data_IF_285144020562
#
_entry.id   IF_285144020562
#
_cell.length_a   1.000
_cell.length_b   1.000
_cell.length_c   1.000
_cell.angle_alpha   90.00
_cell.angle_beta   90.00
_cell.angle_gamma   90.00
#
_symmetry.space_group_name_H-M   'P 1'
#
loop_
_entity.id
_entity.type
_entity.pdbx_description
1 polymer ?
#
# COMPACT_ATOMS: atom_id res chain seq x y z
N UNK A 1 -13.77 -21.37 8.87
CA UNK A 1 -11.94 -20.83 7.76
C UNK A 1 -11.19 -19.77 8.59
N UNK A 2 -10.11 -19.79 8.55
CA UNK A 2 -9.04 -19.49 8.71
C UNK A 2 -8.07 -19.00 8.45
N UNK A 3 -7.65 -17.23 8.84
CA UNK A 3 -6.81 -16.37 7.55
C UNK A 3 -5.59 -16.08 8.77
N UNK A 4 -4.66 -16.65 8.06
CA UNK A 4 -3.54 -16.39 9.27
C UNK A 4 -2.32 -15.03 7.89
N UNK A 5 -2.48 -14.13 8.94
CA UNK A 5 -1.33 -13.03 8.42
C UNK A 5 0.14 -13.76 9.11
N UNK A 6 0.96 -14.18 8.17
CA UNK A 6 2.33 -14.32 8.73
C UNK A 6 3.36 -14.14 7.04
N UNK A 7 4.51 -13.66 7.42
CA UNK A 7 5.68 -13.44 6.93
C UNK A 7 6.27 -14.54 6.21
N UNK A 8 6.14 -15.81 6.76
CA UNK A 8 6.49 -17.40 6.98
C UNK A 8 4.84 -17.89 6.35
N UNK A 9 4.44 -18.44 5.52
CA UNK A 9 2.95 -18.85 5.11
C UNK A 9 4.03 -20.28 5.27
N UNK A 10 3.41 -21.61 5.11
CA UNK A 10 3.83 -22.90 5.40
C UNK A 10 2.80 -23.76 3.97
N UNK A 11 2.20 -22.96 3.31
CA UNK A 11 1.30 -23.52 2.49
C UNK A 11 0.12 -24.60 2.74
N UNK A 12 -0.25 -24.51 4.01
CA UNK A 12 -1.70 -26.39 4.43
C UNK A 12 -2.37 -26.04 3.38
N UNK A 13 -2.70 -24.81 3.37
CA UNK A 13 -4.38 -24.55 2.89
C UNK A 13 -3.89 -24.01 1.26
N UNK A 14 -5.01 -22.76 1.07
CA UNK A 14 -4.55 -21.72 0.28
C UNK A 14 -3.62 -20.42 0.93
N UNK A 15 -3.08 -19.90 -0.60
CA UNK A 15 -2.77 -18.62 -0.13
C UNK A 15 -2.74 -17.50 -1.20
N UNK A 16 -3.14 -16.02 -0.60
CA UNK A 16 -2.65 -14.81 -1.79
C UNK A 16 -2.00 -14.28 -0.92
N UNK A 17 -1.23 -13.85 -2.04
CA UNK A 17 0.23 -12.74 -1.89
C UNK A 17 1.43 -13.37 -0.84
N UNK A 18 2.01 -14.36 -1.47
CA UNK A 18 2.54 -15.14 -0.43
C UNK A 18 3.92 -16.03 -0.46
N UNK A 19 4.25 -15.61 -1.47
CA UNK A 19 5.34 -15.81 -2.36
C UNK A 19 5.29 -17.44 -2.68
N UNK A 20 4.35 -17.79 -2.98
CA UNK A 20 3.80 -18.81 -3.75
C UNK A 20 2.79 -18.36 -5.06
N UNK A 21 3.33 -18.90 -6.10
CA UNK A 21 1.79 -18.86 -7.53
C UNK A 21 2.16 -20.63 -8.10
N UNK A 22 0.80 -21.03 -7.85
CA UNK A 22 0.53 -22.52 -8.69
C UNK A 22 -0.49 -22.27 -9.49
N UNK A 23 -1.86 -21.39 -9.38
CA UNK A 23 -3.09 -21.07 -9.94
C UNK A 23 -4.22 -22.05 -9.36
N UNK A 24 -3.36 -22.78 -8.52
CA UNK A 24 -4.21 -24.32 -7.65
C UNK A 24 -5.07 -23.33 -6.52
N UNK A 25 -3.83 -22.96 -5.51
CA UNK A 25 -4.03 -23.21 -4.30
C UNK A 25 -3.52 -22.33 -3.96
N UNK A 26 -2.47 -21.22 -4.70
CA UNK A 26 -1.30 -20.30 -4.42
C UNK A 26 -1.63 -19.34 -5.39
N UNK A 27 -1.95 -18.62 -4.57
CA UNK A 27 -2.41 -16.94 -6.15
C UNK A 27 -1.21 -15.80 -5.36
N UNK A 28 -0.02 -15.42 -6.46
CA UNK A 28 0.90 -14.27 -6.42
C UNK A 28 0.97 -13.74 -7.50
N UNK A 29 1.25 -12.80 -8.09
CA UNK A 29 2.00 -11.79 -9.32
C UNK A 29 2.64 -11.20 -8.67
N UNK A 30 3.94 -11.81 -7.32
CA UNK A 30 4.71 -10.84 -7.75
C UNK A 30 6.40 -11.38 -8.22
N UNK A 31 7.00 -10.66 -8.15
CA UNK A 31 8.92 -11.39 -8.22
C UNK A 31 9.14 -12.29 -9.00
N UNK A 32 9.59 -13.66 -8.73
CA UNK A 32 9.37 -14.79 -9.50
C UNK A 32 7.99 -15.17 -10.02
N UNK A 33 6.72 -14.66 -9.88
CA UNK A 33 5.74 -15.04 -10.20
C UNK A 33 4.86 -14.03 -11.17
N UNK A 34 5.38 -12.97 -11.25
CA UNK A 34 5.02 -11.60 -12.53
C UNK A 34 4.35 -12.48 -13.58
N UNK A 35 4.39 -13.40 -13.94
CA UNK A 35 3.65 -14.15 -14.95
C UNK A 35 2.75 -14.29 -14.29
N UNK A 36 2.26 -14.60 -13.40
CA UNK A 36 0.60 -15.36 -12.89
C UNK A 36 -0.01 -14.11 -12.82
N UNK A 37 -1.60 -14.39 -13.13
CA UNK A 37 -2.64 -13.30 -13.11
C UNK A 37 -2.89 -12.72 -11.59
N UNK A 38 -3.17 -11.49 -11.40
CA UNK A 38 -3.06 -10.98 -9.81
C UNK A 38 -4.52 -11.38 -9.11
N UNK A 39 -4.52 -11.98 -8.17
CA UNK A 39 -5.39 -12.37 -6.81
C UNK A 39 -6.88 -11.50 -7.92
N UNK A 40 -6.88 -10.34 -7.42
CA UNK A 40 -7.96 -9.80 -8.19
C UNK A 40 -8.72 -9.82 -9.37
N UNK A 41 -7.72 -9.96 -10.44
CA UNK A 41 -8.43 -10.62 -11.62
C UNK A 41 -8.17 -12.13 -11.80
N UNK A 42 -7.71 -12.47 -10.83
CA UNK A 42 -7.74 -14.20 -11.40
C UNK A 42 -9.02 -15.18 -11.26
N UNK A 43 -9.30 -15.17 -12.25
CA UNK A 43 -10.15 -15.87 -12.40
C UNK A 43 -10.63 -17.60 -12.79
N UNK A 44 -9.06 -18.00 -11.71
CA UNK A 44 -8.68 -19.68 -11.75
C UNK A 44 -9.05 -19.91 -9.85
N UNK A 45 -9.15 -18.86 -9.35
CA UNK A 45 -9.46 -18.81 -8.01
C UNK A 45 -10.60 -19.34 -7.53
N UNK A 46 -10.49 -20.55 -6.83
CA UNK A 46 -11.64 -21.32 -6.71
C UNK A 46 -12.70 -20.99 -5.32
N UNK A 47 -13.94 -21.78 -4.97
CA UNK A 47 -14.29 -21.57 -4.18
C UNK A 47 -13.78 -22.71 -3.17
N UNK A 48 -13.59 -21.99 -1.85
CA UNK A 48 -12.90 -23.20 -0.97
C UNK A 48 -14.22 -23.93 0.02
N UNK A 49 -13.88 -24.83 0.70
CA UNK A 49 -14.37 -25.55 1.81
C UNK A 49 -14.20 -24.84 2.83
N UNK A 50 -15.46 -24.46 3.74
CA UNK A 50 -15.70 -23.65 4.84
C UNK A 50 -14.45 -23.63 6.13
N UNK A 51 -13.91 -24.37 6.47
CA UNK A 51 -12.61 -25.35 7.21
C UNK A 51 -11.39 -24.84 6.48
N UNK A 52 -11.13 -24.15 5.73
CA UNK A 52 -10.09 -23.53 4.81
C UNK A 52 -9.48 -23.17 5.16
N UNK A 53 -7.75 -23.17 5.48
CA UNK A 53 -7.11 -22.40 5.58
C UNK A 53 -6.80 -21.37 4.48
N UNK A 54 -6.69 -19.68 5.02
CA UNK A 54 -5.81 -19.66 3.91
C UNK A 54 -4.59 -18.12 4.19
N UNK A 55 -3.24 -18.11 3.98
CA UNK A 55 -2.68 -18.00 4.23
C UNK A 55 -2.26 -16.36 3.44
N UNK A 56 -2.02 -15.37 3.96
CA UNK A 56 -1.55 -13.93 3.46
C UNK A 56 -0.37 -13.33 3.89
N UNK A 57 0.28 -12.85 3.43
CA UNK A 57 1.40 -11.76 3.77
C UNK A 57 0.87 -10.36 3.89
N UNK A 58 0.08 -9.99 3.72
CA UNK A 58 -0.16 -8.67 3.92
C UNK A 58 -1.80 -8.18 3.40
N UNK A 59 -2.56 -7.55 3.52
CA UNK A 59 -3.75 -7.38 3.42
C UNK A 59 -4.12 -5.40 2.84
N UNK A 60 -4.35 -5.68 1.14
CA UNK A 60 -4.66 -4.78 0.49
C UNK A 60 -5.84 -5.13 -0.06
N UNK A 61 -6.00 -4.36 -1.64
CA UNK A 61 -7.62 -4.65 -2.03
C UNK A 61 -7.34 -5.47 -3.30
N UNK A 62 -6.06 -6.13 -3.29
CA UNK A 62 -5.93 -7.76 -4.81
C UNK A 62 -6.12 -8.35 -3.49
N UNK A 63 -5.27 -8.57 -2.48
CA UNK A 63 -5.72 -9.58 -1.36
C UNK A 63 -6.73 -9.81 -1.43
N UNK A 64 -7.56 -8.65 -0.60
CA UNK A 64 -8.93 -8.36 -0.06
C UNK A 64 -9.86 -9.25 -1.47
N UNK A 65 -9.64 -8.55 -2.69
CA UNK A 65 -10.49 -9.68 -3.45
C UNK A 65 -10.49 -10.93 -4.03
N UNK A 66 -9.17 -11.36 -4.07
CA UNK A 66 -8.57 -12.96 -3.84
C UNK A 66 -9.70 -13.70 -2.60
N UNK A 67 -9.27 -12.83 -1.73
CA UNK A 67 -10.15 -13.52 -0.72
C UNK A 67 -11.82 -13.69 -1.02
N UNK A 68 -12.03 -12.62 -1.37
CA UNK A 68 -13.37 -12.81 -1.76
C UNK A 68 -14.04 -14.20 -2.74
N UNK A 69 -13.06 -14.18 -3.58
CA UNK A 69 -13.20 -15.21 -4.93
C UNK A 69 -12.80 -16.49 -4.01
N UNK A 70 -11.89 -16.99 -3.16
CA UNK A 70 -12.31 -18.09 -2.72
C UNK A 70 -13.29 -18.42 -1.57
N UNK A 71 -13.69 -17.78 -1.24
CA UNK A 71 -14.94 -17.51 -0.06
C UNK A 71 -15.92 -17.65 -1.01
N UNK A 72 -16.08 -17.74 -2.66
CA UNK A 72 -17.66 -17.31 -3.77
C UNK A 72 -18.34 -16.18 -2.97
N UNK A 73 -17.91 -14.99 -2.61
CA UNK A 73 -18.28 -14.01 -2.51
C UNK A 73 -18.33 -12.96 -3.65
N UNK A 74 -19.87 -11.94 -3.34
CA UNK A 74 -19.69 -10.79 -4.80
C UNK A 74 -18.85 -10.10 -4.38
N UNK A 75 -18.17 -10.19 -5.93
CA UNK A 75 -16.97 -9.21 -5.90
C UNK A 75 -17.33 -7.58 -6.46
N UNK A 76 -16.70 -6.75 -5.83
CA UNK A 76 -16.71 -5.34 -6.27
C UNK A 76 -17.17 -4.95 -7.73
N UNK A 77 -18.17 -4.47 -7.49
CA UNK A 77 -18.73 -3.86 -9.16
C UNK A 77 -17.69 -2.44 -9.50
N UNK A 78 -16.23 -2.83 -10.00
CA UNK A 78 -15.30 -1.62 -10.21
C UNK A 78 -14.85 -2.44 -11.17
N UNK A 79 -13.58 -2.09 -11.66
CA UNK A 79 -12.76 -2.48 -13.18
C UNK A 79 -11.24 -2.72 -12.39
N UNK A 80 -11.35 -4.14 -12.64
CA UNK A 80 -10.55 -5.25 -11.46
C UNK A 80 -9.59 -4.96 -12.42
N UNK A 81 -9.22 -4.70 -13.68
CA UNK A 81 -8.00 -4.79 -14.34
C UNK A 81 -7.32 -3.26 -13.64
N UNK A 82 -7.85 -2.30 -13.60
CA UNK A 82 -7.52 -1.23 -13.50
C UNK A 82 -6.88 -1.13 -11.68
N UNK A 83 -7.39 -1.92 -10.94
CA UNK A 83 -7.32 -2.22 -9.58
C UNK A 83 -5.72 -3.17 -9.50
N UNK A 84 -5.93 -4.00 -10.40
CA UNK A 84 -4.28 -4.90 -10.71
C UNK A 84 -3.36 -4.34 -11.06
N UNK A 85 -3.66 -2.78 -12.10
CA UNK A 85 -2.36 -2.14 -12.81
C UNK A 85 -1.92 -1.23 -11.26
N UNK A 86 -2.79 -0.44 -10.68
CA UNK A 86 -2.60 0.21 -9.58
C UNK A 86 -1.70 -0.20 -8.69
N UNK A 87 -2.35 -1.63 -8.41
CA UNK A 87 -1.40 -2.46 -7.84
C UNK A 87 -0.16 -2.68 -8.08
N UNK A 88 0.27 -3.25 -9.17
CA UNK A 88 1.54 -3.29 -9.77
C UNK A 88 2.67 -1.92 -10.19
N UNK A 89 1.87 -0.56 -9.96
CA UNK A 89 2.40 0.20 -10.19
C UNK A 89 2.37 1.48 -9.75
N UNK A 90 1.50 1.20 -8.60
CA UNK A 90 1.34 2.33 -7.93
C UNK A 90 0.24 3.56 -8.09
N UNK A 91 -0.54 4.20 -7.24
CA UNK A 91 -2.09 5.41 -7.86
C UNK A 91 -1.44 6.17 -8.93
N UNK A 92 -0.38 6.70 -9.06
CA UNK A 92 0.27 7.34 -9.82
C UNK A 92 -0.38 7.42 -11.78
N UNK A 93 -0.35 5.84 -11.89
CA UNK A 93 -0.89 5.81 -13.18
C UNK A 93 -2.50 5.41 -13.45
N UNK A 94 -3.19 5.78 -12.08
CA UNK A 94 -4.49 6.45 -12.35
C UNK A 94 -4.99 7.92 -12.63
N UNK A 95 -4.57 8.64 -13.56
CA UNK A 95 -4.99 9.78 -13.65
C UNK A 95 -6.39 10.04 -13.64
N UNK A 96 -7.48 9.61 -13.08
CA UNK A 96 -8.33 9.88 -12.65
C UNK A 96 -9.04 9.67 -11.27
N UNK A 97 -8.60 10.56 -10.56
CA UNK A 97 -8.76 10.71 -9.08
C UNK A 97 -9.54 10.20 -8.41
N UNK A 98 -11.16 10.10 -9.32
CA UNK A 98 -11.97 9.49 -8.53
C UNK A 98 -12.80 8.38 -9.41
N UNK A 99 -11.55 7.87 -10.07
CA UNK A 99 -11.81 6.03 -10.51
C UNK A 99 -12.17 5.16 -9.25
N UNK A 100 -13.40 4.71 -9.41
CA UNK A 100 -13.64 3.76 -8.73
C UNK A 100 -12.48 2.88 -8.32
N UNK A 101 -11.91 2.36 -9.15
CA UNK A 101 -11.03 1.18 -8.46
C UNK A 101 -9.85 1.76 -7.79
N UNK A 102 -9.64 3.01 -7.94
CA UNK A 102 -8.81 3.66 -7.36
C UNK A 102 -8.99 4.38 -5.69
N UNK A 103 -10.54 4.47 -5.71
CA UNK A 103 -10.82 4.53 -4.67
C UNK A 103 -11.34 3.87 -3.49
N UNK A 104 -12.16 2.46 -4.32
CA UNK A 104 -11.90 1.31 -3.73
C UNK A 104 -10.40 0.52 -2.73
N UNK A 105 -9.60 1.09 -3.64
CA UNK A 105 -8.41 0.61 -3.10
C UNK A 105 -7.45 1.64 -1.72
N UNK A 106 -8.20 2.89 -2.07
CA UNK A 106 -7.72 3.63 -1.12
C UNK A 106 -8.82 3.38 0.28
N UNK A 107 -10.02 3.17 0.20
CA UNK A 107 -11.00 2.68 1.13
C UNK A 107 -10.45 1.47 1.56
N UNK A 108 -10.46 0.68 1.24
CA UNK A 108 -9.48 -0.67 1.83
C UNK A 108 -8.31 -0.73 2.75
N UNK A 109 -7.75 0.00 2.31
CA UNK A 109 -6.12 0.74 2.80
C UNK A 109 -6.81 1.35 4.28
N UNK A 110 -8.19 2.10 3.74
CA UNK A 110 -8.15 2.80 5.24
C UNK A 110 -8.87 1.81 5.79
N UNK A 111 -9.97 1.11 5.96
CA UNK A 111 -10.71 -0.03 6.40
C UNK A 111 -9.17 -0.84 7.26
N UNK A 112 -8.09 -1.76 7.08
CA UNK A 112 -7.44 -2.07 7.32
C UNK A 112 -6.27 -1.04 8.38
N UNK A 113 -6.15 -0.21 8.32
CA UNK A 113 -5.85 0.89 9.57
C UNK A 113 -6.86 0.71 10.65
N UNK A 114 -8.20 1.16 10.11
CA UNK A 114 -9.28 1.93 11.27
C UNK A 114 -9.40 0.31 12.03
N UNK A 115 -9.46 -1.05 11.24
CA UNK A 115 -9.71 -2.39 12.09
C UNK A 115 -8.58 -2.97 12.90
N UNK A 116 -7.15 -1.79 12.77
CA UNK A 116 -6.08 -2.11 13.41
C UNK A 116 -5.63 -3.98 12.62
N UNK A 117 -6.06 -3.62 11.85
CA UNK A 117 -4.93 -5.47 11.14
C UNK A 117 -3.80 -5.22 11.45
N UNK A 118 -3.10 -6.24 12.11
CA UNK A 118 -1.74 -6.78 12.61
C UNK A 118 -0.86 -6.16 11.62
N UNK A 119 0.42 -5.35 12.34
CA UNK A 119 1.68 -5.44 10.86
C UNK A 119 2.04 -6.98 10.54
N UNK A 120 2.53 -7.37 9.16
CA UNK A 120 2.96 -8.61 8.83
C UNK A 120 4.26 -8.76 9.65
N UNK A 121 4.28 -10.14 10.33
CA UNK A 121 5.39 -10.86 11.19
C UNK A 121 5.86 -12.24 10.88
N UNK A 122 6.92 -12.49 11.42
CA UNK A 122 6.92 -14.02 11.43
C UNK A 122 6.04 -14.54 12.33
N UNK A 123 5.63 -14.47 12.89
CA UNK A 123 4.23 -14.66 14.14
C UNK A 123 2.93 -15.02 13.29
N UNK A 124 2.42 -16.20 13.43
CA UNK A 124 1.29 -16.39 12.73
C UNK A 124 0.23 -16.03 13.53
N UNK A 125 -0.56 -14.91 12.46
CA UNK A 125 -1.76 -14.22 13.41
C UNK A 125 -3.21 -14.43 12.93
N UNK A 126 -3.74 -15.31 13.32
CA UNK A 126 -5.16 -15.36 12.81
C UNK A 126 -5.93 -13.97 12.82
N UNK A 127 -6.32 -13.60 12.14
CA UNK A 127 -7.07 -12.48 11.24
C UNK A 127 -8.58 -12.69 10.88
N UNK A 128 -9.14 -13.89 10.96
CA UNK A 128 -10.06 -14.26 10.33
C UNK A 128 -11.52 -13.93 10.63
N UNK A 129 -11.56 -12.99 11.86
CA UNK A 129 -12.75 -11.86 12.21
C UNK A 129 -12.60 -10.29 12.14
N UNK A 130 -10.91 -10.15 11.72
CA UNK A 130 -10.72 -8.53 11.47
C UNK A 130 -11.77 -8.69 9.87
N UNK A 131 -11.37 -9.49 8.74
CA UNK A 131 -11.73 -9.81 7.80
C UNK A 131 -13.38 -10.24 7.64
N UNK A 132 -13.52 -10.67 8.58
CA UNK A 132 -15.26 -11.10 8.53
C UNK A 132 -15.57 -9.50 8.91
N UNK A 133 -14.97 -8.92 9.76
CA UNK A 133 -15.34 -7.32 9.62
C UNK A 133 -15.75 -6.58 8.78
N UNK A 134 -14.59 -6.63 7.84
CA UNK A 134 -14.69 -5.82 6.53
C UNK A 134 -15.88 -6.18 5.24
N UNK A 135 -15.87 -7.68 5.68
CA UNK A 135 -17.36 -8.36 4.83
C UNK A 135 -18.58 -7.42 5.23
N UNK A 136 -18.41 -6.34 6.13
CA UNK A 136 -19.81 -5.38 6.44
C UNK A 136 -19.89 -4.96 6.04
N UNK A 137 -19.04 -4.30 4.79
CA UNK A 137 -18.43 -2.93 3.92
C UNK A 137 -19.13 -3.51 2.90
N UNK A 138 -20.24 -2.58 2.12
CA UNK A 138 -20.63 -2.71 0.86
C UNK A 138 -19.33 -2.07 0.20
N UNK A 139 -19.71 -2.20 -1.13
CA UNK A 139 -18.52 -1.88 -2.44
C UNK A 139 -18.63 -0.51 -2.38
N UNK A 140 -19.84 0.31 -2.13
CA UNK A 140 -20.46 1.69 -2.60
C UNK A 140 -19.58 2.27 -0.96
N UNK A 141 -19.87 2.04 -0.03
CA UNK A 141 -19.26 2.20 1.75
C UNK A 141 -17.95 2.16 1.21
N UNK A 142 -16.75 1.36 0.43
CA UNK A 142 -15.81 1.06 0.91
C UNK A 142 -14.97 2.73 0.02
N UNK A 143 -15.87 2.48 -1.50
CA UNK A 143 -15.59 4.02 -2.09
C UNK A 143 -15.59 5.30 -1.61
N UNK A 144 -16.75 4.99 -0.93
CA UNK A 144 -16.72 6.30 -0.38
C UNK A 144 -15.63 7.01 0.97
N UNK A 145 -15.51 5.71 1.80
CA UNK A 145 -13.89 6.39 2.78
C UNK A 145 -13.21 6.37 1.54
N UNK A 146 -13.06 5.78 0.60
CA UNK A 146 -11.91 6.03 -0.34
C UNK A 146 -11.55 7.27 -0.78
N UNK A 147 -12.73 8.37 -1.49
CA UNK A 147 -13.11 9.56 -1.41
C UNK A 147 -13.00 10.29 -0.79
N UNK A 148 -12.89 10.06 0.63
CA UNK A 148 -12.98 10.81 1.91
C UNK A 148 -10.98 10.87 2.26
N UNK A 149 -10.38 9.78 2.00
CA UNK A 149 -9.07 9.49 1.90
C UNK A 149 -8.56 10.50 0.67
N UNK A 150 -8.79 10.53 -0.57
CA UNK A 150 -8.47 11.05 -1.95
C UNK A 150 -8.61 12.84 -1.92
N UNK A 151 -9.99 13.07 -0.80
CA UNK A 151 -9.76 14.24 -0.67
C UNK A 151 -8.96 14.66 0.39
N UNK A 152 -8.87 14.25 1.24
CA UNK A 152 -8.18 14.49 2.64
C UNK A 152 -6.49 14.91 1.69
N UNK A 153 -5.85 13.63 1.00
CA UNK A 153 -4.73 13.54 0.57
C UNK A 153 -4.50 14.44 -1.02
N UNK A 154 -5.40 15.20 -1.39
CA UNK A 154 -5.43 16.14 -1.99
C UNK A 154 -5.08 17.74 -1.02
N UNK A 155 -6.34 17.66 -0.33
CA UNK A 155 -5.53 19.13 0.74
C UNK A 155 -4.18 18.65 1.15
N UNK A 156 -4.19 17.76 1.83
CA UNK A 156 -2.89 17.30 2.36
C UNK A 156 -1.92 17.82 0.94
N UNK A 157 -1.74 17.54 0.15
CA UNK A 157 -0.46 17.35 -1.31
C UNK A 157 -0.64 19.31 -1.22
N UNK A 158 -1.47 20.35 -1.35
CA UNK A 158 -1.56 21.95 -1.02
C UNK A 158 -0.98 22.23 0.19
N UNK A 159 -1.62 21.86 1.09
CA UNK A 159 -1.87 22.80 2.79
C UNK A 159 -0.12 22.01 3.21
N UNK A 160 0.25 21.09 2.87
CA UNK A 160 1.31 20.30 3.74
C UNK A 160 3.04 20.30 3.75
N UNK A 161 2.88 21.29 1.73
CA UNK A 161 4.51 21.66 1.48
C UNK A 161 5.33 22.78 2.14
N UNK A 162 6.35 22.53 2.21
CA UNK A 162 6.75 23.09 3.16
C UNK A 162 8.61 23.64 1.88
N UNK A 163 8.57 23.15 1.18
CA UNK A 163 10.01 23.74 0.18
C UNK A 163 9.57 23.04 -1.07
N UNK A 164 9.70 23.77 -2.20
CA UNK A 164 10.06 23.38 -3.48
C UNK A 164 10.89 23.54 -4.27
N UNK A 165 11.88 22.59 -4.87
CA UNK A 165 13.15 23.31 -5.62
C UNK A 165 13.48 22.34 -6.60
N UNK A 166 13.59 23.01 -8.11
CA UNK A 166 13.49 22.26 -9.30
C UNK A 166 12.59 21.08 -9.37
N UNK A 167 13.40 19.61 -9.05
CA UNK A 167 12.45 18.72 -9.73
C UNK A 167 11.89 18.07 -8.31
N UNK A 168 12.52 18.88 -6.62
CA UNK A 168 11.96 18.14 -5.41
C UNK A 168 10.96 18.79 -4.74
N UNK A 169 10.42 17.98 -4.03
CA UNK A 169 9.28 18.70 -3.01
C UNK A 169 9.48 18.21 -1.73
N UNK A 170 9.11 19.06 -0.69
CA UNK A 170 9.11 18.66 1.17
C UNK A 170 7.76 18.91 1.51
N UNK A 171 7.22 17.76 2.35
CA UNK A 171 6.18 18.08 2.57
C UNK A 171 6.31 17.84 4.27
N UNK A 172 5.56 18.25 5.17
CA UNK A 172 5.84 18.39 6.37
C UNK A 172 4.11 17.79 7.04
N UNK A 173 3.69 17.16 7.74
CA UNK A 173 2.83 16.47 7.34
C UNK A 173 1.94 15.41 9.00
N UNK A 174 0.71 15.39 9.19
CA UNK A 174 0.16 15.44 10.79
C UNK A 174 -0.19 13.53 10.75
N UNK A 175 -0.89 13.28 11.34
CA UNK A 175 -1.49 11.81 11.43
C UNK A 175 -2.93 11.68 10.34
N UNK A 176 -3.43 12.68 10.95
CA UNK A 176 -4.86 13.04 9.72
C UNK A 176 -4.84 13.55 8.50
N UNK A 177 -3.34 13.56 8.15
CA UNK A 177 -2.92 13.84 6.44
C UNK A 177 -2.86 12.74 5.79
N UNK A 178 -3.61 12.54 4.70
CA UNK A 178 -3.68 11.35 4.35
C UNK A 178 -2.75 11.76 2.59
N UNK A 179 -1.58 12.30 3.16
CA UNK A 179 -0.57 12.45 2.00
C UNK A 179 -0.44 11.63 0.87
N UNK A 180 -0.81 11.45 -0.31
CA UNK A 180 0.05 10.11 -1.38
C UNK A 180 1.48 11.30 -1.81
N UNK A 181 2.51 10.33 -1.75
CA UNK A 181 3.91 10.79 -2.03
C UNK A 181 3.84 11.18 -3.80
N UNK A 182 3.34 9.90 -4.23
CA UNK A 182 3.34 9.83 -5.75
C UNK A 182 2.36 10.46 -6.39
N UNK A 183 1.52 11.38 -5.72
CA UNK A 183 0.81 12.68 -6.51
C UNK A 183 1.46 13.74 -7.00
N UNK A 184 3.12 13.54 -6.37
CA UNK A 184 3.78 15.02 -6.99
C UNK A 184 4.68 14.63 -8.16
N UNK A 185 4.63 13.28 -8.02
CA UNK A 185 5.22 12.62 -9.68
C UNK A 185 4.34 13.17 -10.96
N UNK A 186 3.18 14.07 -10.81
CA UNK A 186 2.06 14.04 -11.58
C UNK A 186 2.67 16.31 -12.11
N UNK A 187 3.19 16.40 -11.03
CA UNK A 187 3.63 17.64 -11.37
C UNK A 187 5.54 17.67 -11.20
N UNK A 188 5.76 16.79 -12.28
CA UNK A 188 7.07 17.03 -12.17
C UNK A 188 7.85 16.93 -10.95
N UNK A 189 7.84 16.37 -10.28
CA UNK A 189 8.81 16.20 -9.19
C UNK A 189 9.36 14.84 -9.28
N UNK A 190 10.77 14.68 -9.35
CA UNK A 190 11.43 13.07 -9.50
C UNK A 190 11.35 12.47 -7.91
N UNK A 191 11.17 13.81 -6.50
CA UNK A 191 11.68 13.91 -5.39
C UNK A 191 11.15 13.85 -4.50
N UNK A 192 10.80 13.31 -3.76
CA UNK A 192 9.33 13.59 -2.39
C UNK A 192 10.41 13.45 -1.26
N UNK A 193 10.37 14.53 -0.25
CA UNK A 193 11.15 14.47 1.21
C UNK A 193 9.43 14.58 2.27
N UNK A 194 9.19 13.58 2.60
CA UNK A 194 8.38 14.02 4.25
C UNK A 194 8.62 13.90 5.01
N UNK A 195 8.64 14.64 6.00
CA UNK A 195 8.51 14.87 7.39
C UNK A 195 7.18 14.30 7.68
N UNK A 196 6.99 13.48 8.81
CA UNK A 196 6.05 12.90 9.77
C UNK A 196 6.19 13.54 10.92
N UNK A 197 5.14 14.41 10.97
CA UNK A 197 5.67 14.72 12.57
C UNK A 197 4.78 14.16 13.94
N UNK A 198 3.81 12.83 13.54
CA UNK A 198 3.66 12.14 14.50
C UNK A 198 4.12 11.14 14.92
N UNK A 199 5.21 10.47 13.88
CA UNK A 199 5.91 9.54 14.01
C UNK A 199 7.82 10.00 14.37
N UNK A 200 7.71 11.69 13.75
CA UNK A 200 9.04 12.03 14.16
C UNK A 200 10.31 11.26 13.00
N UNK A 201 9.90 10.84 11.68
CA UNK A 201 10.96 10.69 10.82
C UNK A 201 10.56 11.08 9.67
N UNK A 202 11.92 11.06 8.86
CA UNK A 202 11.68 11.13 7.33
C UNK A 202 12.12 10.12 6.60
N UNK A 203 10.85 10.82 5.47
CA UNK A 203 10.95 9.28 4.35
C UNK A 203 11.26 10.45 2.42
N UNK A 204 11.69 9.50 2.15
CA UNK A 204 11.94 10.04 0.82
C UNK A 204 11.61 8.95 0.00
N UNK A 205 10.86 9.64 -1.24
CA UNK A 205 10.22 9.03 -2.39
C UNK A 205 11.23 9.24 -3.12
N UNK A 206 11.11 8.55 -4.66
CA UNK A 206 11.76 8.89 -6.26
C UNK A 206 10.75 8.35 -6.75
N UNK A 207 10.30 9.67 -7.82
CA UNK A 207 9.71 8.83 -9.21
C UNK A 207 10.01 7.25 -10.15
N UNK A 208 9.69 6.22 -9.67
CA UNK A 208 10.11 5.35 -10.22
C UNK A 208 10.56 5.13 -11.33
N UNK A 209 9.99 6.17 -12.54
CA UNK A 209 10.91 6.08 -13.97
C UNK A 209 11.86 7.58 -14.03
N UNK A 210 11.95 7.91 -12.79
CA UNK A 210 13.64 8.52 -12.30
C UNK A 210 14.98 7.36 -11.99
N UNK A 211 15.48 7.66 -12.45
CA UNK A 211 17.17 7.24 -12.21
C UNK A 211 17.39 7.26 -10.48
N UNK A 212 16.71 8.14 -9.57
CA UNK A 212 17.23 8.97 -8.01
C UNK A 212 17.20 7.31 -7.21
N UNK A 213 17.56 6.71 -6.23
CA UNK A 213 17.80 5.73 -5.61
C UNK A 213 18.36 6.23 -4.31
N UNK A 214 17.96 6.15 -3.28
CA UNK A 214 18.28 7.03 -1.68
C UNK A 214 18.55 5.52 -0.60
N UNK A 215 18.18 4.65 -0.68
CA UNK A 215 18.35 3.62 0.22
C UNK A 215 20.29 2.91 0.03
N UNK A 216 20.37 2.98 1.53
CA UNK A 216 21.78 2.60 1.95
C UNK A 216 22.74 3.79 1.40
N UNK A 217 22.27 5.06 1.59
CA UNK A 217 22.68 6.50 1.36
C UNK A 217 22.50 7.17 2.63
N UNK A 218 23.53 8.07 3.04
CA UNK A 218 23.54 8.76 4.45
C UNK A 218 23.41 10.14 3.71
N UNK A 219 22.76 10.80 3.96
CA UNK A 219 22.38 12.52 3.50
C UNK A 219 21.48 12.97 4.91
N UNK A 220 22.34 14.67 4.88
CA UNK A 220 22.42 15.30 5.66
C UNK A 220 22.76 14.17 7.43
N UNK A 221 23.86 13.49 7.45
CA UNK A 221 24.26 12.76 8.13
C UNK A 221 23.59 11.70 8.37
N UNK A 222 22.04 11.53 7.71
CA UNK A 222 21.22 10.14 8.67
C UNK A 222 21.76 9.27 7.29
N UNK A 223 21.58 8.37 7.36
CA UNK A 223 21.67 6.80 7.09
C UNK A 223 20.30 6.12 6.92
N UNK A 224 19.65 6.18 5.09
CA UNK A 224 18.11 5.63 4.91
C UNK A 224 18.27 4.29 4.59
N UNK A 225 17.44 3.73 4.59
CA UNK A 225 17.35 2.08 4.50
C UNK A 225 15.84 2.13 3.96
N UNK A 226 15.83 0.94 3.31
CA UNK A 226 14.16 0.60 2.92
C UNK A 226 14.66 0.16 1.09
N UNK A 227 13.39 0.17 0.52
CA UNK A 227 13.63 -0.09 -0.82
C UNK A 227 14.55 1.24 -1.34
N UNK A 228 14.40 1.02 -2.70
CA UNK A 228 16.04 1.98 -3.25
C UNK A 228 15.29 3.00 -3.78
N UNK A 229 14.01 3.22 -3.80
CA UNK A 229 13.45 4.68 -4.70
C UNK A 229 12.25 4.55 -3.41
N UNK A 230 12.33 4.49 -2.84
CA UNK A 230 11.47 4.20 -1.08
C UNK A 230 12.00 3.87 0.19
N UNK A 231 12.69 5.22 0.64
CA UNK A 231 13.40 4.83 2.03
C UNK A 231 12.76 5.89 3.17
N UNK A 232 13.49 5.56 4.33
CA UNK A 232 13.48 6.22 5.67
C UNK A 232 14.09 6.37 6.19
N UNK A 233 14.43 7.24 7.23
CA UNK A 233 14.86 7.36 8.24
C UNK A 233 14.94 6.31 8.99
N UNK A 234 16.52 6.01 9.94
CA UNK A 234 16.24 4.86 10.84
C UNK A 234 15.84 4.65 11.85
N UNK A 235 14.77 3.52 12.29
CA UNK A 235 13.99 3.41 13.40
C UNK A 235 14.50 3.77 14.55
N UNK A 236 13.52 4.03 15.37
CA UNK A 236 13.61 4.19 16.73
C UNK A 236 14.70 5.76 17.17
N UNK A 237 15.23 6.08 16.30
CA UNK A 237 15.52 7.49 16.00
C UNK A 237 14.92 8.43 15.59
N UNK A 238 14.65 9.80 16.74
CA UNK A 238 13.33 10.65 16.34
C UNK A 238 13.89 11.85 15.55
N UNK A 239 13.06 11.84 14.66
CA UNK A 239 14.35 13.49 13.08
C UNK A 239 12.99 14.31 13.71
N UNK A 240 13.56 15.66 13.60
CA UNK A 240 13.14 16.82 13.26
C UNK A 240 12.39 17.77 11.75
N UNK A 241 11.91 18.45 11.70
CA UNK A 241 11.37 19.25 10.32
C UNK A 241 12.57 19.80 10.05
N UNK A 242 13.57 20.66 10.78
CA UNK A 242 15.02 21.13 10.51
C UNK A 242 15.67 20.07 9.43
N UNK A 243 15.90 18.92 10.47
CA UNK A 243 16.56 17.63 9.86
C UNK A 243 16.00 17.30 8.44
N UNK A 244 14.54 17.27 8.50
CA UNK A 244 13.87 16.87 7.22
C UNK A 244 14.31 17.80 5.69
N UNK A 245 14.41 19.28 5.92
CA UNK A 245 14.88 20.35 5.63
C UNK A 245 16.60 20.24 4.92
N UNK A 246 17.00 19.89 5.86
CA UNK A 246 18.60 19.72 5.74
C UNK A 246 18.65 18.30 4.97
N UNK A 247 18.08 17.39 5.05
CA UNK A 247 18.06 16.08 3.90
C UNK A 247 17.03 16.95 2.37
N UNK A 248 16.27 17.77 2.44
CA UNK A 248 15.78 18.43 1.45
C UNK A 248 17.04 18.99 0.37
N UNK A 249 17.63 19.64 1.24
CA UNK A 249 18.64 20.73 0.76
C UNK A 249 19.64 20.07 0.01
N UNK A 250 20.41 18.98 0.58
CA UNK A 250 21.64 17.93 0.17
C UNK A 250 21.02 17.24 -0.73
N UNK A 251 20.06 16.48 -1.23
CA UNK A 251 19.08 15.65 -2.09
C UNK A 251 19.85 16.75 -4.02
#
# INVERSE_FOLDING_TARGET
MKIILTSKPQFQGYSIEAGKGDNIKHFDHHGQFENYPSPCNNNQIPVVEKDSTIEITHMDADTYVGILRLLGKDLPNINLEMLEQIDNNGSSICRDKYNLALLYQLGIGRLQRNLKIPRVSEDRVDVTYIIEEMFNYSTEKIINIGKEVQENSEKAYIDCVRSKKENKILFSINAQDDLNPSRAYEDNYDIVVVYRKHYKTISIYANPKSKFMFAGKTIANIKFDGHPQACGSPRGIEMTEEQALKVFEEI
#
